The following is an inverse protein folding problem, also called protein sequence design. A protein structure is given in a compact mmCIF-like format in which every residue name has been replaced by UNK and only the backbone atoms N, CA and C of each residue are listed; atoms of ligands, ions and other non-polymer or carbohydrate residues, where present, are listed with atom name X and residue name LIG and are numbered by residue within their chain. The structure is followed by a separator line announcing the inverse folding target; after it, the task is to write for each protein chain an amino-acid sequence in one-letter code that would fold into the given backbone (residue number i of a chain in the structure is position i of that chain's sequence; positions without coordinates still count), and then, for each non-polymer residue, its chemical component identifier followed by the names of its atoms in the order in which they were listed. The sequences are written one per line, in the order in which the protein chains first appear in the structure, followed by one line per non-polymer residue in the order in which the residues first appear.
data_IF_040378658369
#
_entry.id   IF_040378658369
#
_cell.length_a   1.000
_cell.length_b   1.000
_cell.length_c   1.000
_cell.angle_alpha   90.00
_cell.angle_beta   90.00
_cell.angle_gamma   90.00
#
_symmetry.space_group_name_H-M   'P 1'
#
loop_
_entity.id
_entity.type
_entity.pdbx_description
1 polymer ?
#
# COMPACT_ATOMS: atom_id res chain seq x y z
N UNK A 1 84.21 -14.39 -3.57
CA UNK A 1 83.37 -15.51 -2.70
C UNK A 1 82.13 -13.97 -2.70
N UNK A 2 80.64 -14.05 -2.64
CA UNK A 2 79.87 -13.46 -2.82
C UNK A 2 79.75 -13.24 -1.46
N UNK A 3 78.73 -12.66 -1.14
CA UNK A 3 78.18 -12.35 -0.28
C UNK A 3 76.38 -12.18 -0.46
N UNK A 4 75.78 -13.16 0.82
CA UNK A 4 74.27 -13.73 1.10
C UNK A 4 73.20 -12.52 1.21
N UNK A 5 72.21 -12.37 0.33
CA UNK A 5 71.18 -11.68 0.38
C UNK A 5 69.96 -12.20 1.10
N UNK A 6 69.44 -11.74 1.76
CA UNK A 6 68.28 -11.73 2.88
C UNK A 6 67.13 -11.69 2.12
N UNK A 7 66.60 -12.11 1.11
CA UNK A 7 65.01 -11.93 0.17
C UNK A 7 64.32 -12.33 1.80
N UNK A 8 63.81 -11.34 2.24
CA UNK A 8 62.12 -10.84 2.82
C UNK A 8 61.52 -11.04 1.74
N UNK A 9 61.05 -11.70 1.32
CA UNK A 9 59.29 -11.91 0.89
C UNK A 9 57.88 -11.23 1.36
N UNK A 10 57.76 -10.20 1.06
CA UNK A 10 56.56 -9.20 1.71
C UNK A 10 55.57 -9.84 0.87
N UNK A 11 55.02 -10.94 1.60
CA UNK A 11 53.44 -11.05 0.47
C UNK A 11 52.57 -10.19 1.56
N UNK A 12 52.28 -9.46 0.25
CA UNK A 12 51.19 -8.39 0.78
C UNK A 12 49.79 -9.12 0.02
N UNK A 13 49.40 -9.32 1.35
CA UNK A 13 47.92 -9.66 1.22
C UNK A 13 46.84 -9.11 0.82
N UNK A 14 46.32 -8.47 -0.21
CA UNK A 14 45.22 -7.72 -0.55
C UNK A 14 43.89 -8.54 0.11
N UNK A 15 43.17 -7.70 1.06
CA UNK A 15 42.49 -7.96 1.62
C UNK A 15 41.35 -7.25 0.76
N UNK A 16 40.98 -8.07 -0.12
CA UNK A 16 38.95 -7.25 -0.99
C UNK A 16 38.29 -7.23 -0.22
N UNK A 17 37.86 -6.36 0.28
CA UNK A 17 36.97 -5.92 0.81
C UNK A 17 35.84 -6.35 -0.28
N UNK A 18 35.28 -7.72 -0.42
CA UNK A 18 33.75 -7.75 -0.80
C UNK A 18 32.56 -7.62 -0.09
N UNK A 19 32.45 -6.12 -0.32
CA UNK A 19 30.95 -5.40 -0.06
C UNK A 19 30.19 -6.46 -0.24
N UNK A 20 29.30 -6.95 0.55
CA UNK A 20 27.98 -8.11 0.28
C UNK A 20 27.00 -6.76 -0.35
N UNK A 21 27.23 -6.99 -1.93
CA UNK A 21 25.96 -6.16 -2.56
C UNK A 21 24.53 -6.75 -2.08
N UNK A 22 24.04 -6.12 -1.19
CA UNK A 22 22.38 -5.84 -0.89
C UNK A 22 21.87 -5.76 -2.07
N UNK A 23 21.68 -6.75 -2.62
CA UNK A 23 20.90 -6.57 -3.97
C UNK A 23 19.28 -6.02 -3.36
N UNK A 24 19.31 -4.77 -3.63
CA UNK A 24 17.72 -4.31 -3.97
C UNK A 24 16.38 -4.98 -4.68
N UNK A 25 15.63 -5.76 -3.64
CA UNK A 25 14.38 -6.45 -4.49
C UNK A 25 14.02 -5.73 -5.49
N UNK A 26 14.24 -6.37 -6.89
CA UNK A 26 13.79 -5.86 -8.03
C UNK A 26 12.24 -5.19 -7.92
N UNK A 27 11.99 -4.23 -8.48
CA UNK A 27 10.83 -3.12 -8.41
C UNK A 27 10.04 -4.17 -9.84
N UNK A 28 8.56 -4.80 -8.97
CA UNK A 28 8.00 -5.89 -9.88
C UNK A 28 6.44 -5.23 -10.66
N UNK A 29 6.34 -4.23 -10.87
CA UNK A 29 5.34 -3.97 -11.88
C UNK A 29 4.17 -4.41 -12.48
N UNK A 30 3.29 -4.38 -12.54
CA UNK A 30 2.51 -4.88 -13.08
C UNK A 30 2.36 -4.27 -14.74
N UNK A 31 2.47 -4.78 -15.72
CA UNK A 31 2.28 -4.37 -17.52
C UNK A 31 1.85 -3.31 -17.11
N UNK A 32 0.48 -2.96 -17.28
CA UNK A 32 0.08 -1.81 -17.61
C UNK A 32 -0.87 -1.43 -16.01
N UNK A 33 -0.84 -0.07 -15.54
CA UNK A 33 -1.66 0.75 -14.50
C UNK A 33 -2.53 1.75 -15.82
N UNK A 34 -3.72 2.33 -14.82
CA UNK A 34 -4.51 3.44 -15.65
C UNK A 34 -4.25 4.83 -14.55
N UNK A 35 -4.23 5.82 -15.31
CA UNK A 35 -4.65 6.98 -14.43
C UNK A 35 -5.88 6.90 -14.48
N UNK A 36 -6.38 7.87 -13.24
CA UNK A 36 -7.83 8.07 -13.31
C UNK A 36 -8.70 8.79 -14.25
N UNK A 37 -7.83 9.47 -15.40
CA UNK A 37 -8.47 10.00 -17.00
C UNK A 37 -8.48 8.70 -17.96
N UNK A 38 -8.20 7.61 -17.03
CA UNK A 38 -8.13 6.02 -17.80
C UNK A 38 -7.20 5.82 -18.84
N UNK A 39 -6.08 6.72 -18.58
CA UNK A 39 -5.14 6.58 -19.53
C UNK A 39 -4.09 5.67 -19.23
N UNK A 40 -3.69 4.41 -20.24
CA UNK A 40 -2.52 3.41 -19.54
C UNK A 40 -1.47 4.18 -19.55
N UNK A 41 -0.31 4.03 -18.45
CA UNK A 41 0.77 4.27 -17.62
C UNK A 41 1.60 2.68 -17.42
N UNK A 42 2.68 2.31 -18.49
CA UNK A 42 3.76 1.31 -17.52
C UNK A 42 4.66 1.71 -17.21
N UNK A 43 4.59 1.80 -15.77
CA UNK A 43 5.86 2.38 -14.87
C UNK A 43 6.75 1.40 -14.97
N UNK A 44 7.01 0.34 -15.31
CA UNK A 44 8.35 -1.04 -16.13
C UNK A 44 8.62 0.03 -17.19
N UNK A 45 7.78 0.23 -18.30
CA UNK A 45 8.48 1.21 -19.49
C UNK A 45 8.85 2.40 -19.37
N UNK A 46 9.15 3.13 -17.91
CA UNK A 46 9.49 4.08 -17.63
C UNK A 46 11.30 3.75 -17.56
N UNK A 47 11.67 2.68 -16.51
CA UNK A 47 13.18 2.36 -16.12
C UNK A 47 13.81 2.39 -17.50
N UNK A 48 15.18 3.16 -17.27
CA UNK A 48 15.83 2.92 -18.05
C UNK A 48 15.45 4.36 -19.32
N UNK A 49 14.43 5.00 -19.39
CA UNK A 49 14.04 6.22 -19.83
C UNK A 49 14.37 7.54 -19.02
N UNK A 50 13.32 7.46 -17.95
CA UNK A 50 13.52 8.60 -17.10
C UNK A 50 13.27 8.21 -15.62
N UNK A 51 13.81 8.75 -14.75
CA UNK A 51 13.69 8.55 -13.40
C UNK A 51 12.21 9.11 -12.86
N UNK A 52 11.36 8.13 -11.96
CA UNK A 52 10.02 8.32 -11.71
C UNK A 52 10.06 8.72 -9.98
N UNK A 53 9.05 9.28 -9.82
CA UNK A 53 8.53 9.95 -8.31
C UNK A 53 7.52 9.67 -8.42
N UNK A 54 6.96 8.91 -7.49
CA UNK A 54 5.65 8.31 -7.07
C UNK A 54 5.27 8.75 -5.80
N UNK A 55 4.12 9.68 -5.62
CA UNK A 55 3.56 10.38 -4.20
C UNK A 55 2.09 9.90 -4.12
N UNK A 56 2.14 8.49 -2.95
CA UNK A 56 1.37 8.05 -2.73
C UNK A 56 0.03 8.71 -1.73
N UNK A 57 -0.97 9.28 -1.91
CA UNK A 57 -2.04 9.81 -1.52
C UNK A 57 -3.50 8.89 -1.44
N UNK A 58 -4.65 9.37 -0.81
CA UNK A 58 -5.71 9.24 -0.34
C UNK A 58 -6.39 10.76 -0.46
N UNK A 59 -7.74 10.54 -0.09
CA UNK A 59 -8.79 11.98 -0.37
C UNK A 59 -9.07 12.20 0.83
N UNK A 60 -9.54 11.00 2.01
CA UNK A 60 -9.03 11.49 3.21
C UNK A 60 -8.08 11.83 4.24
N UNK A 61 -6.92 11.51 3.26
CA UNK A 61 -5.57 11.85 4.15
C UNK A 61 -5.30 13.02 3.95
N UNK A 62 -5.69 14.28 4.97
CA UNK A 62 -5.36 15.49 5.63
C UNK A 62 -4.15 15.83 5.03
N UNK A 63 -2.45 15.49 5.70
CA UNK A 63 -1.59 15.84 5.24
C UNK A 63 -1.43 16.15 3.52
N UNK A 64 -1.90 14.53 2.99
CA UNK A 64 -1.72 14.52 1.50
C UNK A 64 -2.44 15.68 0.97
N UNK A 65 -3.52 16.33 1.36
CA UNK A 65 -4.29 17.11 0.39
C UNK A 65 -3.70 18.50 0.91
N UNK A 66 -3.06 18.75 1.74
CA UNK A 66 -2.11 20.03 2.42
C UNK A 66 -0.51 20.08 1.01
N UNK A 67 -0.40 19.04 1.12
CA UNK A 67 0.48 18.98 0.16
C UNK A 67 0.42 18.66 -1.83
N UNK A 68 -0.84 18.31 -2.04
CA UNK A 68 -1.49 18.58 -3.49
C UNK A 68 -0.67 19.77 -4.24
N UNK A 69 -0.94 20.72 -3.86
CA UNK A 69 -0.38 22.44 -4.37
C UNK A 69 1.20 22.14 -4.79
N UNK A 70 2.10 21.85 -3.56
CA UNK A 70 3.14 21.62 -3.77
C UNK A 70 3.88 20.33 -4.73
N UNK A 71 2.87 19.23 -4.89
CA UNK A 71 3.14 18.25 -5.62
C UNK A 71 2.91 18.90 -7.24
N UNK A 72 2.09 19.60 -7.17
CA UNK A 72 1.58 20.35 -8.67
C UNK A 72 2.59 21.50 -9.37
N UNK A 73 2.97 22.03 -8.57
CA UNK A 73 4.40 22.97 -8.26
C UNK A 73 5.73 21.92 -8.74
N UNK A 74 5.81 21.20 -7.87
CA UNK A 74 7.36 20.13 -8.63
C UNK A 74 6.82 19.36 -9.86
N UNK A 75 5.11 19.15 -10.33
CA UNK A 75 5.10 18.78 -11.41
C UNK A 75 5.14 19.61 -12.51
N UNK A 76 4.86 20.64 -12.38
CA UNK A 76 5.58 21.77 -14.06
C UNK A 76 6.36 22.04 -13.93
N UNK A 77 7.33 22.48 -13.02
CA UNK A 77 8.82 22.13 -12.97
C UNK A 77 9.84 21.26 -12.93
N UNK A 78 9.72 19.70 -12.98
CA UNK A 78 10.16 18.61 -13.44
C UNK A 78 9.60 17.62 -14.17
N UNK A 79 8.47 17.75 -14.63
CA UNK A 79 7.70 16.70 -15.55
C UNK A 79 8.22 16.86 -17.19
N UNK A 80 9.29 17.19 -17.73
CA UNK A 80 10.20 17.05 -18.52
C UNK A 80 11.13 15.77 -18.17
N UNK A 81 11.98 16.08 -17.36
CA UNK A 81 13.03 15.79 -16.38
C UNK A 81 12.65 14.44 -15.62
N UNK A 82 11.51 14.19 -14.86
CA UNK A 82 11.56 12.98 -14.14
C UNK A 82 9.60 12.53 -14.76
N UNK A 83 9.39 11.88 -14.50
CA UNK A 83 8.33 10.92 -14.42
C UNK A 83 7.33 11.21 -13.38
N UNK A 84 6.15 11.90 -13.02
CA UNK A 84 5.46 12.06 -11.57
C UNK A 84 4.40 11.85 -11.41
N UNK A 85 4.07 10.95 -10.63
CA UNK A 85 2.69 10.49 -10.75
C UNK A 85 1.91 10.25 -9.36
N UNK A 86 1.14 11.07 -9.32
CA UNK A 86 -0.04 10.97 -7.95
C UNK A 86 -0.66 9.57 -7.65
N UNK A 87 0.03 8.71 -6.67
CA UNK A 87 -1.04 7.55 -6.65
C UNK A 87 -2.04 7.31 -5.83
N UNK A 88 -2.81 7.23 -6.02
CA UNK A 88 -4.00 7.33 -5.27
C UNK A 88 -4.23 5.83 -4.63
N UNK A 89 -4.63 5.81 -3.53
CA UNK A 89 -5.04 3.90 -3.23
C UNK A 89 -6.51 3.20 -3.41
N UNK A 90 -7.31 4.81 -3.59
CA UNK A 90 -8.33 4.09 -3.87
C UNK A 90 -9.44 3.19 -2.56
N UNK A 91 -9.13 4.20 -1.36
CA UNK A 91 -9.51 3.03 -0.11
C UNK A 91 -10.60 3.48 0.06
N UNK A 92 -12.13 3.50 0.09
CA UNK A 92 -13.23 4.29 0.64
C UNK A 92 -13.31 5.37 -0.08
N UNK A 93 -12.62 5.38 -1.23
CA UNK A 93 -12.95 6.76 -2.11
C UNK A 93 -13.84 6.51 -3.08
N UNK A 94 -14.76 7.51 -4.04
CA UNK A 94 -15.26 7.69 -4.67
C UNK A 94 -14.60 8.35 -5.98
N UNK A 95 -14.32 8.31 -7.38
CA UNK A 95 -14.69 9.04 -8.33
C UNK A 95 -14.80 10.60 -8.03
N UNK A 96 -16.35 10.87 -7.40
CA UNK A 96 -16.58 12.37 -7.42
C UNK A 96 -15.27 12.97 -6.55
N UNK A 97 -14.95 12.29 -5.18
CA UNK A 97 -14.35 12.74 -4.66
C UNK A 97 -12.76 13.01 -5.20
N UNK A 98 -12.60 12.11 -5.97
CA UNK A 98 -11.33 12.35 -6.64
C UNK A 98 -11.19 13.52 -7.26
N UNK A 99 -12.13 13.73 -8.01
CA UNK A 99 -12.29 14.86 -8.96
C UNK A 99 -12.82 16.11 -8.50
N UNK A 100 -13.40 15.72 -7.19
CA UNK A 100 -13.63 17.26 -6.34
C UNK A 100 -12.41 18.15 -6.07
N UNK A 101 -11.33 16.85 -5.49
CA UNK A 101 -10.01 17.20 -4.95
C UNK A 101 -8.79 17.46 -6.05
N UNK A 102 -9.32 17.18 -7.37
CA UNK A 102 -8.39 17.47 -8.76
C UNK A 102 -8.58 18.70 -9.27
N UNK A 103 -9.93 18.93 -9.18
CA UNK A 103 -10.58 20.29 -9.86
C UNK A 103 -10.07 21.69 -8.72
N UNK A 104 -10.95 21.20 -7.67
CA UNK A 104 -10.31 22.01 -6.52
C UNK A 104 -8.48 22.88 -6.30
N UNK A 105 -7.72 21.50 -6.50
CA UNK A 105 -6.01 21.97 -6.49
C UNK A 105 -5.59 22.47 -7.79
N UNK A 106 -6.76 22.42 -9.16
CA UNK A 106 -5.98 22.67 -10.71
C UNK A 106 -5.07 21.36 -10.59
N UNK A 107 -5.34 20.47 -10.35
CA UNK A 107 -4.15 19.32 -10.63
C UNK A 107 -4.07 19.27 -12.05
N UNK A 108 -2.70 18.76 -12.59
CA UNK A 108 -2.42 18.57 -13.90
C UNK A 108 -1.64 17.44 -13.94
N UNK A 109 -0.83 16.93 -13.22
CA UNK A 109 -0.77 15.81 -12.47
C UNK A 109 -1.30 14.76 -12.82
N UNK A 110 -1.00 13.70 -13.79
CA UNK A 110 -1.50 12.07 -13.42
C UNK A 110 -1.64 11.81 -12.72
N UNK A 111 -2.90 11.31 -12.30
CA UNK A 111 -3.19 10.45 -10.84
C UNK A 111 -3.50 9.06 -11.47
N UNK A 112 -2.37 8.04 -10.92
CA UNK A 112 -2.23 6.73 -10.95
C UNK A 112 -3.36 6.13 -9.64
N UNK A 113 -4.19 5.12 -10.80
CA UNK A 113 -5.05 4.34 -9.80
C UNK A 113 -4.45 3.16 -8.94
N UNK A 114 -4.19 2.90 -7.92
CA UNK A 114 -3.49 1.86 -6.64
C UNK A 114 -4.73 0.80 -6.55
N UNK A 115 -5.48 0.65 -7.31
CA UNK A 115 -6.92 -0.22 -7.24
C UNK A 115 -6.50 -1.82 -6.56
N UNK A 116 -5.55 -1.97 -6.90
CA UNK A 116 -5.30 -3.51 -6.09
C UNK A 116 -3.71 -3.53 -5.08
N UNK A 117 -3.53 -2.41 -4.97
CA UNK A 117 -2.17 -2.11 -3.72
C UNK A 117 -0.83 -2.65 -4.39
N UNK A 118 -0.72 -2.94 -5.62
CA UNK A 118 -0.07 -3.33 -6.77
C UNK A 118 1.17 -2.44 -6.62
N UNK A 119 1.06 -1.35 -7.18
CA UNK A 119 2.07 0.01 -6.87
C UNK A 119 2.84 0.10 -5.38
N UNK A 120 1.99 0.11 -4.42
CA UNK A 120 2.20 0.20 -3.30
C UNK A 120 3.24 -0.80 -2.29
N UNK A 121 2.70 -2.46 -2.95
CA UNK A 121 3.01 -3.65 -2.55
C UNK A 121 4.91 -3.70 -2.85
N UNK A 122 5.01 -3.15 -4.23
CA UNK A 122 6.51 -2.65 -4.14
C UNK A 122 7.64 -2.27 -3.47
N UNK A 123 7.10 -1.70 -1.93
CA UNK A 123 7.79 -0.56 -1.10
C UNK A 123 7.99 -1.25 0.09
N UNK A 124 8.51 -1.02 1.04
CA UNK A 124 8.02 -0.99 2.44
C UNK A 124 6.72 0.56 2.40
N UNK A 125 5.42 0.20 2.11
CA UNK A 125 4.38 1.36 1.92
C UNK A 125 3.84 1.37 4.12
N UNK A 126 3.81 2.11 4.81
CA UNK A 126 3.30 2.12 5.76
C UNK A 126 2.00 3.46 5.96
N UNK A 127 1.76 3.89 5.06
CA UNK A 127 0.45 4.67 4.81
C UNK A 127 0.85 5.87 4.25
N UNK A 128 0.08 6.92 4.18
CA UNK A 128 -0.03 7.95 3.56
C UNK A 128 0.02 9.55 4.43
N UNK A 129 0.70 10.84 3.53
CA UNK A 129 1.52 10.62 2.75
C UNK A 129 2.82 9.36 2.22
N UNK A 130 3.17 8.95 1.11
CA UNK A 130 4.35 8.81 0.91
C UNK A 130 5.32 9.17 -0.55
N UNK A 131 6.36 9.13 -0.33
CA UNK A 131 6.84 10.08 -1.40
C UNK A 131 8.36 8.98 -1.74
N UNK A 132 8.60 8.55 -2.77
CA UNK A 132 9.13 7.34 -3.22
C UNK A 132 10.24 8.30 -4.62
N UNK A 133 11.65 8.26 -4.86
CA UNK A 133 12.12 8.49 -5.95
C UNK A 133 12.96 7.51 -6.30
N UNK A 134 12.65 7.23 -7.70
CA UNK A 134 13.16 5.91 -8.49
C UNK A 134 14.45 6.44 -9.66
N UNK A 135 15.58 6.06 -9.43
CA UNK A 135 16.92 6.54 -10.32
C UNK A 135 15.97 5.92 -11.97
N UNK A 136 17.23 6.51 -12.56
CA UNK A 136 17.00 5.63 -14.18
C UNK A 136 17.17 4.23 -14.14
N UNK A 137 17.75 3.40 -13.21
CA UNK A 137 18.19 2.52 -13.43
C UNK A 137 17.27 1.55 -12.78
N UNK A 138 15.92 2.01 -11.73
CA UNK A 138 15.21 1.59 -11.46
C UNK A 138 15.23 1.19 -9.94
N UNK A 139 16.36 1.85 -9.57
CA UNK A 139 16.54 1.74 -7.50
C UNK A 139 15.67 2.58 -7.16
N UNK A 140 15.52 2.40 -6.10
CA UNK A 140 14.56 3.73 -5.08
C UNK A 140 15.65 3.98 -4.17
N UNK A 141 15.66 5.43 -4.53
CA UNK A 141 16.79 6.42 -3.76
C UNK A 141 17.11 7.36 -2.81
N UNK A 142 15.58 7.31 -2.54
CA UNK A 142 15.08 8.43 -1.51
C UNK A 142 13.57 7.98 -1.13
N UNK A 143 12.78 8.04 0.48
CA UNK A 143 11.46 7.70 0.63
C UNK A 143 11.55 8.91 1.91
N UNK A 144 10.21 9.32 1.94
CA UNK A 144 9.80 10.40 2.85
C UNK A 144 8.21 9.60 3.09
N UNK A 145 7.94 10.53 4.47
CA UNK A 145 6.50 10.94 4.42
C UNK A 145 5.68 11.70 4.86
N UNK A 146 7.40 12.90 4.53
CA UNK A 146 7.07 14.42 4.41
C UNK A 146 7.73 15.33 3.08
N UNK A 147 6.40 16.49 2.88
CA UNK A 147 7.30 17.28 1.73
C UNK A 147 7.78 18.63 2.32
N UNK A 148 9.17 18.15 2.67
CA UNK A 148 10.41 18.92 3.08
C UNK A 148 11.54 19.98 1.96
N UNK A 149 12.53 20.45 2.63
CA UNK A 149 13.35 20.36 2.05
C UNK A 149 14.65 19.70 1.66
N UNK A 150 14.40 18.25 2.27
CA UNK A 150 15.26 17.09 2.00
C UNK A 150 14.60 16.67 0.90
N UNK A 151 13.37 15.84 0.76
CA UNK A 151 12.87 16.12 -0.61
C UNK A 151 13.02 16.56 -1.78
N UNK A 152 12.69 18.33 -1.50
CA UNK A 152 13.01 19.60 -2.78
C UNK A 152 14.57 18.91 -3.28
N UNK A 153 15.60 18.90 -2.37
CA UNK A 153 17.05 18.59 -3.18
C UNK A 153 17.15 17.36 -3.19
N UNK A 154 16.47 16.08 -2.93
CA UNK A 154 16.65 14.89 -3.83
C UNK A 154 16.12 14.97 -4.97
N UNK A 155 14.87 15.76 -5.37
CA UNK A 155 14.11 15.77 -6.57
C UNK A 155 15.29 16.85 -7.60
N UNK A 156 15.66 18.05 -7.28
CA UNK A 156 16.15 18.22 -7.78
C UNK A 156 18.12 17.61 -8.65
N UNK A 157 18.65 17.00 -7.31
CA UNK A 157 19.15 15.91 -7.94
C UNK A 157 18.98 14.54 -8.83
N UNK A 158 17.95 14.64 -8.74
CA UNK A 158 17.05 13.24 -9.73
C UNK A 158 16.81 14.02 -11.13
N UNK A 159 16.85 15.20 -11.29
CA UNK A 159 16.10 15.68 -12.04
C UNK A 159 17.68 16.26 -12.94
N UNK A 160 18.81 16.34 -12.08
CA UNK A 160 19.91 17.15 -12.78
C UNK A 160 21.08 15.54 -13.37
N UNK A 161 21.02 14.41 -12.68
CA UNK A 161 21.58 13.08 -13.47
C UNK A 161 20.04 12.55 -14.05
N UNK A 162 19.73 12.97 -14.74
CA UNK A 162 18.88 12.30 -15.73
C UNK A 162 19.77 12.42 -17.09
N UNK A 163 21.12 11.98 -17.42
CA UNK A 163 21.55 11.59 -18.23
C UNK A 163 20.44 10.35 -19.18
N UNK A 164 20.54 10.28 -20.21
CA UNK A 164 20.04 8.95 -21.37
C UNK A 164 21.18 7.79 -21.33
N UNK A 165 20.78 6.53 -20.71
CA UNK A 165 21.79 5.60 -20.86
C UNK A 165 21.24 4.22 -21.03
N UNK A 166 21.57 4.08 -22.23
CA UNK A 166 20.99 2.43 -22.53
C UNK A 166 20.22 1.24 -21.71
N UNK A 167 19.67 0.98 -22.60
CA UNK A 167 18.20 -0.29 -22.63
C UNK A 167 19.04 -1.39 -21.70
N UNK A 168 18.17 -1.38 -20.40
CA UNK A 168 18.10 -3.15 -19.62
C UNK A 168 17.68 -4.06 -20.62
N UNK A 169 18.44 -5.17 -20.63
CA UNK A 169 17.96 -6.22 -20.62
C UNK A 169 17.05 -7.29 -19.83
N UNK A 170 16.13 -8.13 -20.87
CA UNK A 170 14.87 -9.20 -19.85
C UNK A 170 15.73 -9.62 -18.71
N UNK A 171 15.03 -9.32 -17.54
CA UNK A 171 15.15 -9.71 -16.60
C UNK A 171 13.47 -10.65 -15.99
N UNK A 172 13.51 -11.85 -17.08
CA UNK A 172 12.32 -12.86 -16.69
C UNK A 172 12.66 -13.07 -15.06
N UNK A 173 11.55 -12.82 -14.41
CA UNK A 173 11.69 -12.94 -12.75
C UNK A 173 10.26 -14.09 -12.52
N UNK A 174 10.37 -15.14 -11.98
CA UNK A 174 9.58 -16.20 -11.77
C UNK A 174 8.45 -15.33 -10.60
N UNK A 175 7.39 -15.35 -11.15
CA UNK A 175 6.51 -15.07 -9.85
C UNK A 175 6.31 -16.02 -8.76
N UNK A 176 6.69 -15.24 -7.46
CA UNK A 176 6.87 -15.79 -6.57
C UNK A 176 5.48 -16.45 -6.14
N UNK A 177 5.36 -17.63 -6.09
CA UNK A 177 3.80 -17.92 -5.74
C UNK A 177 3.73 -17.98 -4.59
N UNK A 178 2.40 -16.88 -4.65
CA UNK A 178 1.42 -16.89 -3.57
C UNK A 178 1.68 -17.53 -2.16
N UNK A 179 1.90 -18.11 -1.14
CA UNK A 179 1.66 -18.90 -0.32
C UNK A 179 0.37 -18.96 -0.30
N UNK A 180 -0.51 -19.96 -0.83
CA UNK A 180 -1.49 -20.53 -0.58
C UNK A 180 -2.27 -20.47 0.57
N UNK A 181 -2.45 -20.26 1.43
CA UNK A 181 -3.27 -20.17 2.89
C UNK A 181 -4.30 -20.75 2.74
N UNK A 182 -4.55 -21.75 2.82
CA UNK A 182 -5.98 -22.46 2.27
C UNK A 182 -7.31 -21.84 3.24
N UNK A 183 -8.19 -21.50 2.30
CA UNK A 183 -9.39 -21.11 2.79
C UNK A 183 -9.91 -22.14 3.87
N UNK A 184 -10.81 -21.74 4.86
CA UNK A 184 -11.41 -22.37 5.49
C UNK A 184 -12.30 -23.55 5.06
N UNK A 185 -12.57 -24.40 5.51
CA UNK A 185 -13.50 -25.40 4.81
C UNK A 185 -14.95 -25.05 5.26
N UNK A 186 -15.92 -25.08 5.05
CA UNK A 186 -17.47 -24.99 5.28
C UNK A 186 -17.60 -23.45 5.65
N UNK A 187 -18.53 -22.98 6.50
CA UNK A 187 -18.66 -21.38 6.40
C UNK A 187 -17.47 -20.61 7.28
N UNK A 188 -17.39 -19.34 6.59
CA UNK A 188 -16.32 -18.43 7.21
C UNK A 188 -17.04 -17.14 6.99
N UNK A 189 -16.43 -16.16 7.83
CA UNK A 189 -16.66 -14.67 7.95
C UNK A 189 -15.20 -14.12 7.83
N UNK A 190 -15.06 -13.41 6.76
CA UNK A 190 -13.94 -12.34 7.28
C UNK A 190 -14.00 -11.08 7.19
N UNK A 191 -13.41 -10.52 8.09
CA UNK A 191 -13.26 -8.78 8.61
C UNK A 191 -12.36 -8.36 7.86
N UNK A 192 -12.47 -7.32 7.85
CA UNK A 192 -12.08 -6.11 7.46
C UNK A 192 -11.78 -4.89 7.48
N UNK A 193 -10.93 -4.23 8.16
CA UNK A 193 -11.12 -2.48 8.89
C UNK A 193 -9.80 -2.31 8.74
N UNK A 194 -9.87 -1.01 9.53
CA UNK A 194 -8.70 -0.32 10.06
C UNK A 194 -8.33 0.17 11.80
N UNK A 195 -7.58 0.35 12.40
CA UNK A 195 -7.16 0.70 13.75
C UNK A 195 -7.55 2.01 13.70
N UNK A 196 -7.35 2.81 12.80
CA UNK A 196 -7.87 4.33 12.82
C UNK A 196 -9.17 4.51 12.53
N UNK A 197 -9.96 4.13 11.49
CA UNK A 197 -10.96 4.12 10.87
C UNK A 197 -12.44 4.54 11.77
N UNK A 198 -12.16 4.65 13.23
CA UNK A 198 -13.18 5.14 14.32
C UNK A 198 -13.11 6.64 14.56
N UNK A 199 -11.49 6.98 14.61
CA UNK A 199 -11.04 8.43 15.10
C UNK A 199 -10.97 9.23 13.68
N UNK A 200 -9.75 8.71 13.07
CA UNK A 200 -9.43 9.65 12.19
C UNK A 200 -10.56 10.03 11.43
N UNK A 201 -11.18 9.43 10.83
CA UNK A 201 -12.32 9.59 9.78
C UNK A 201 -13.76 10.36 10.18
N UNK A 202 -13.69 10.76 11.66
CA UNK A 202 -14.41 11.34 12.56
C UNK A 202 -14.77 12.63 12.00
N UNK A 203 -13.63 13.58 11.42
CA UNK A 203 -14.00 14.95 11.52
C UNK A 203 -13.96 14.92 10.55
N UNK A 204 -13.61 14.22 9.44
CA UNK A 204 -13.41 13.80 8.11
C UNK A 204 -14.57 13.16 6.94
N UNK A 205 -14.91 12.02 7.12
CA UNK A 205 -16.16 11.07 6.63
C UNK A 205 -16.73 10.88 8.31
N UNK A 206 -17.61 11.55 9.09
CA UNK A 206 -18.23 10.91 10.25
C UNK A 206 -19.03 9.89 10.03
N UNK A 207 -19.65 9.49 8.66
CA UNK A 207 -20.34 8.60 8.02
C UNK A 207 -19.63 7.68 8.17
N UNK A 208 -18.45 7.16 7.31
CA UNK A 208 -17.40 6.35 7.61
C UNK A 208 -16.93 6.07 9.16
N UNK A 209 -16.67 7.14 10.04
CA UNK A 209 -16.20 6.55 11.21
C UNK A 209 -17.79 5.83 11.95
N UNK A 210 -18.95 6.28 11.76
CA UNK A 210 -19.94 5.84 12.19
C UNK A 210 -19.99 4.05 11.39
N UNK A 211 -20.33 3.76 10.50
CA UNK A 211 -20.05 2.58 9.87
C UNK A 211 -19.46 1.48 10.26
N UNK A 212 -17.60 2.20 10.75
CA UNK A 212 -16.51 1.16 10.80
C UNK A 212 -17.11 0.96 12.44
N UNK A 213 -17.61 2.05 13.26
CA UNK A 213 -18.15 1.41 15.15
C UNK A 213 -19.22 0.76 14.86
N UNK A 214 -20.05 0.90 14.10
CA UNK A 214 -21.24 -0.03 13.12
C UNK A 214 -21.16 -1.23 13.36
N UNK A 215 -19.94 -1.66 12.25
CA UNK A 215 -19.53 -2.94 11.92
C UNK A 215 -19.09 -3.75 13.19
N UNK A 216 -18.26 -3.21 13.91
CA UNK A 216 -17.70 -3.72 15.09
C UNK A 216 -18.62 -4.04 15.65
N UNK A 217 -19.66 -3.72 16.08
CA UNK A 217 -20.91 -3.79 16.85
C UNK A 217 -21.62 -4.88 16.43
N UNK A 218 -21.72 -5.16 15.03
CA UNK A 218 -22.33 -6.41 14.11
C UNK A 218 -21.74 -7.27 14.74
N UNK A 219 -20.22 -7.11 14.11
CA UNK A 219 -19.05 -8.81 14.12
C UNK A 219 -18.89 -9.27 15.62
N UNK A 220 -18.86 -8.35 16.69
CA UNK A 220 -19.28 -8.58 17.97
C UNK A 220 -20.17 -9.20 18.56
N UNK A 221 -21.66 -9.23 18.37
CA UNK A 221 -23.11 -9.59 18.65
C UNK A 221 -22.79 -11.12 17.77
N UNK A 222 -22.51 -11.07 16.04
CA UNK A 222 -22.31 -11.60 15.58
C UNK A 222 -21.26 -13.02 16.24
N UNK A 223 -20.28 -12.68 16.58
CA UNK A 223 -19.49 -13.53 17.40
C UNK A 223 -19.65 -14.15 18.63
N UNK A 224 -20.19 -13.90 19.78
CA UNK A 224 -20.99 -14.06 20.98
C UNK A 224 -22.22 -14.97 20.45
N UNK A 225 -23.00 -14.65 19.72
CA UNK A 225 -24.24 -15.06 19.15
C UNK A 225 -24.32 -16.57 18.11
N UNK A 226 -22.96 -16.71 17.88
CA UNK A 226 -22.71 -17.39 16.95
C UNK A 226 -21.71 -18.91 17.48
N UNK A 227 -22.15 -19.86 18.21
CA UNK A 227 -21.12 -21.16 18.23
C UNK A 227 -20.26 -21.29 17.36
N UNK A 228 -18.73 -21.76 17.60
CA UNK A 228 -17.44 -21.89 16.92
C UNK A 228 -17.34 -21.45 15.37
N UNK A 229 -18.18 -19.44 14.89
CA UNK A 229 -18.14 -18.90 14.27
C UNK A 229 -16.64 -18.94 13.57
N UNK A 230 -16.28 -19.47 12.19
CA UNK A 230 -14.78 -19.67 12.04
C UNK A 230 -14.71 -17.94 11.51
N UNK A 231 -14.19 -17.30 12.42
CA UNK A 231 -14.42 -15.64 12.05
C UNK A 231 -12.41 -15.15 12.06
N UNK A 232 -11.87 -14.39 11.02
CA UNK A 232 -10.47 -13.94 11.00
C UNK A 232 -11.06 -12.63 10.24
N UNK A 233 -10.52 -11.45 11.73
CA UNK A 233 -10.31 -10.45 11.57
C UNK A 233 -9.01 -9.84 10.99
N UNK A 234 -8.77 -8.95 10.04
CA UNK A 234 -8.06 -8.22 9.34
C UNK A 234 -8.05 -6.95 10.01
N UNK A 235 -7.10 -6.12 9.70
CA UNK A 235 -7.00 -4.58 10.13
C UNK A 235 -5.66 -4.64 8.96
N UNK A 236 -5.72 -3.59 7.86
CA UNK A 236 -4.74 -2.94 6.92
C UNK A 236 -3.60 -2.86 8.02
N UNK A 237 -2.54 -2.58 7.56
CA UNK A 237 -1.11 -2.36 8.10
C UNK A 237 -0.63 -0.46 7.49
N UNK A 238 -1.70 -0.13 6.90
CA UNK A 238 -1.30 1.21 6.59
C UNK A 238 -2.10 2.12 8.17
N UNK A 239 -0.43 2.72 8.47
CA UNK A 239 -0.70 3.45 9.79
C UNK A 239 -1.11 2.68 11.28
N UNK A 240 -0.30 1.05 10.97
CA UNK A 240 -1.30 0.19 11.94
C UNK A 240 0.16 -0.31 11.96
N UNK A 241 0.10 -0.79 13.47
CA UNK A 241 1.68 -1.91 13.70
C UNK A 241 0.69 -2.53 14.96
N UNK A 242 1.63 -3.54 15.25
CA UNK A 242 0.43 -4.62 16.32
C UNK A 242 0.39 -4.08 17.61
N UNK A 243 1.00 -3.17 17.73
CA UNK A 243 0.67 -2.59 18.78
C UNK A 243 -0.89 -1.78 19.44
N UNK A 244 -1.20 -0.96 17.99
CA UNK A 244 -2.57 -0.41 17.99
C UNK A 244 -3.32 -1.34 17.25
N UNK A 245 -3.42 -2.24 16.86
CA UNK A 245 -4.27 -3.84 17.22
C UNK A 245 -4.59 -4.39 18.70
N UNK A 246 -3.66 -4.39 19.49
CA UNK A 246 -3.53 -4.34 21.33
C UNK A 246 -4.28 -3.37 21.83
N UNK A 247 -4.04 -1.72 21.64
CA UNK A 247 -4.65 -1.12 21.79
C UNK A 247 -6.26 -0.98 20.99
N UNK A 248 -6.23 -0.83 20.25
CA UNK A 248 -7.37 -1.49 19.20
C UNK A 248 -8.63 -2.45 19.89
N UNK A 249 -8.08 -3.52 20.10
CA UNK A 249 -8.95 -4.80 20.63
C UNK A 249 -9.00 -4.39 22.36
N UNK A 250 -8.70 -4.12 22.88
CA UNK A 250 -8.33 -3.38 24.41
C UNK A 250 -9.50 -2.15 24.39
N UNK A 251 -9.79 -1.29 23.43
CA UNK A 251 -10.77 -0.05 23.74
C UNK A 251 -11.94 -0.44 22.83
N UNK A 252 -12.24 -1.57 22.53
CA UNK A 252 -13.25 -2.31 21.76
C UNK A 252 -14.02 -3.77 22.49
N UNK A 253 -13.27 -4.15 23.62
CA UNK A 253 -13.06 -5.27 24.48
C UNK A 253 -13.33 -6.32 23.53
N UNK A 254 -12.65 -6.10 22.27
CA UNK A 254 -12.76 -7.75 21.43
C UNK A 254 -12.80 -8.80 21.76
N UNK A 255 -14.06 -10.14 21.31
CA UNK A 255 -13.64 -11.38 22.32
C UNK A 255 -13.10 -12.10 20.99
N UNK A 256 -12.21 -11.82 19.72
CA UNK A 256 -11.98 -12.50 18.96
C UNK A 256 -10.68 -11.95 18.51
N UNK A 257 -9.48 -12.18 18.17
CA UNK A 257 -8.19 -11.89 17.35
C UNK A 257 -8.81 -10.97 16.44
N UNK A 258 -7.68 -9.91 16.01
CA UNK A 258 -7.80 -9.34 15.13
C UNK A 258 -6.08 -9.55 14.69
N UNK A 259 -5.63 -9.74 13.27
CA UNK A 259 -4.35 -10.04 12.81
C UNK A 259 -4.26 -8.23 11.60
N UNK A 260 -2.74 -7.87 11.77
CA UNK A 260 -2.68 -7.11 10.60
C UNK A 260 -2.20 -7.99 9.54
N UNK A 261 -2.87 -7.28 8.18
CA UNK A 261 -2.55 -7.82 7.00
C UNK A 261 -0.91 -6.81 6.67
N UNK A 262 0.23 -7.33 7.40
CA UNK A 262 1.28 -6.85 6.76
C UNK A 262 1.71 -6.90 5.62
N UNK A 263 1.32 -7.92 4.41
CA UNK A 263 1.70 -7.88 2.98
C UNK A 263 0.71 -7.01 2.07
N UNK A 264 -0.45 -6.86 2.71
CA UNK A 264 -1.71 -6.84 1.97
C UNK A 264 -2.39 -7.50 1.47
N UNK A 265 -2.02 -9.21 1.75
CA UNK A 265 -2.23 -10.32 0.70
C UNK A 265 -4.16 -10.45 1.13
N UNK A 266 -4.45 -10.43 2.30
CA UNK A 266 -6.12 -11.09 2.61
C UNK A 266 -7.00 -10.02 1.83
N UNK A 267 -6.35 -8.21 1.94
CA UNK A 267 -7.06 -7.33 1.34
C UNK A 267 -7.01 -7.68 -0.39
N UNK A 268 -5.72 -7.64 -1.02
CA UNK A 268 -5.64 -8.14 -2.27
C UNK A 268 -6.66 -9.15 -2.35
N UNK A 269 -6.41 -10.44 -1.92
CA UNK A 269 -7.12 -11.71 -2.20
C UNK A 269 -8.56 -11.56 -2.38
N UNK A 270 -9.10 -10.83 -1.21
CA UNK A 270 -10.93 -10.16 -1.18
C UNK A 270 -11.23 -9.68 -1.64
N UNK A 271 -10.44 -8.71 -2.25
CA UNK A 271 -10.37 -7.39 -3.08
C UNK A 271 -11.51 -6.20 -2.03
N UNK A 272 -10.88 -6.27 -0.94
CA UNK A 272 -11.29 -5.45 0.33
C UNK A 272 -10.97 -4.14 0.10
N UNK A 273 -11.33 -3.32 -0.81
CA UNK A 273 -11.14 -1.95 -1.13
C UNK A 273 -11.42 -1.01 -0.36
N UNK A 274 -12.17 -1.57 1.00
CA UNK A 274 -12.60 -0.43 2.00
C UNK A 274 -13.10 -0.83 3.09
N UNK A 275 -12.90 -0.17 4.12
CA UNK A 275 -12.70 -0.45 5.58
C UNK A 275 -14.46 0.31 6.13
N UNK A 276 -15.44 -0.33 6.98
CA UNK A 276 -15.09 -2.18 6.98
C UNK A 276 -15.86 -2.53 5.75
N UNK A 277 -15.34 -3.91 5.45
CA UNK A 277 -15.90 -4.96 4.89
C UNK A 277 -15.95 -6.49 5.22
N UNK A 278 -16.99 -6.99 5.73
CA UNK A 278 -17.51 -8.37 5.75
C UNK A 278 -17.73 -9.06 4.52
N UNK A 279 -17.28 -9.92 4.77
CA UNK A 279 -17.28 -11.26 3.66
C UNK A 279 -17.70 -12.50 4.32
N UNK A 280 -18.43 -13.04 3.55
CA UNK A 280 -19.21 -14.49 3.87
C UNK A 280 -18.76 -15.49 3.00
N UNK A 281 -17.98 -16.47 3.56
CA UNK A 281 -17.33 -17.74 2.61
C UNK A 281 -17.68 -18.59 2.88
N UNK A 282 -18.20 -20.04 1.96
CA UNK A 282 -18.49 -21.36 1.88
C UNK A 282 -17.43 -21.99 1.14
N UNK A 283 -16.49 -22.36 1.72
CA UNK A 283 -15.89 -23.49 1.40
C UNK A 283 -14.67 -22.40 0.10
N UNK A 284 -14.60 -21.98 0.73
CA UNK A 284 -14.07 -20.94 -0.32
C UNK A 284 -14.19 -19.67 -1.06
N UNK A 285 -15.81 -20.22 -1.35
CA UNK A 285 -16.60 -19.32 -2.35
C UNK A 285 -17.08 -17.81 -1.38
N UNK A 286 -17.15 -16.86 -2.14
CA UNK A 286 -17.78 -15.33 -1.76
C UNK A 286 -19.39 -15.79 -1.69
N UNK A 287 -19.83 -15.92 -0.56
CA UNK A 287 -21.63 -15.72 -0.63
C UNK A 287 -22.31 -14.45 -0.30
N UNK A 288 -21.58 -14.03 0.36
CA UNK A 288 -21.87 -12.29 0.61
C UNK A 288 -20.88 -11.43 1.35
N UNK A 289 -21.15 -10.11 0.64
CA UNK A 289 -20.28 -9.00 1.01
C UNK A 289 -20.97 -7.97 1.58
N UNK A 290 -20.84 -7.48 2.91
CA UNK A 290 -21.48 -6.23 3.69
C UNK A 290 -20.34 -5.23 3.42
N UNK A 291 -20.35 -4.20 2.66
CA UNK A 291 -19.68 -2.67 3.37
C UNK A 291 -20.34 -1.28 3.97
N UNK A 292 -21.66 -1.67 4.24
CA UNK A 292 -22.66 -0.62 4.73
C UNK A 292 -23.57 -1.09 6.12
N UNK A 293 -23.14 -0.43 7.11
CA UNK A 293 -23.35 -0.53 8.06
C UNK A 293 -23.98 0.72 8.75
N UNK A 294 -25.57 0.66 8.49
CA UNK A 294 -26.22 1.63 9.06
C UNK A 294 -26.63 2.13 10.15
N UNK A 295 -26.09 1.07 11.84
CA UNK A 295 -26.65 1.41 13.19
C UNK A 295 -28.04 0.19 13.00
N UNK A 296 -28.39 -0.34 12.31
CA UNK A 296 -29.46 -1.16 12.18
C UNK A 296 -28.96 -2.93 12.67
N UNK A 297 -29.83 -3.66 13.08
CA UNK A 297 -29.53 -5.38 12.52
C UNK A 297 -30.09 -6.12 11.44
N UNK A 298 -30.13 -5.20 10.47
CA UNK A 298 -30.05 -6.07 9.09
C UNK A 298 -29.00 -6.56 8.40
N UNK A 299 -27.90 -5.86 8.54
CA UNK A 299 -26.30 -6.34 8.54
C UNK A 299 -26.37 -7.85 9.03
N UNK A 300 -26.40 -7.61 10.76
CA UNK A 300 -26.50 -9.12 11.35
C UNK A 300 -27.17 -10.48 10.73
N UNK A 301 -28.47 -9.70 9.97
CA UNK A 301 -29.52 -10.67 9.63
C UNK A 301 -29.31 -11.23 8.35
N UNK A 302 -28.20 -10.68 7.42
CA UNK A 302 -27.79 -11.09 6.21
C UNK A 302 -26.67 -11.93 6.52
N UNK A 303 -25.76 -11.52 7.53
CA UNK A 303 -24.93 -12.48 7.59
C UNK A 303 -25.52 -13.75 7.95
N UNK A 304 -26.29 -14.03 9.27
CA UNK A 304 -26.74 -15.31 9.66
C UNK A 304 -27.84 -15.90 8.53
N UNK A 305 -28.03 -15.18 7.93
CA UNK A 305 -29.34 -15.84 6.66
C UNK A 305 -27.85 -16.62 5.87
N UNK A 306 -27.15 -15.78 5.17
CA UNK A 306 -25.40 -16.40 4.44
C UNK A 306 -25.15 -17.42 5.17
N UNK A 307 -24.54 -17.32 6.55
CA UNK A 307 -24.31 -18.69 7.35
C UNK A 307 -25.36 -20.11 7.37
N UNK A 308 -26.69 -19.65 8.04
CA UNK A 308 -27.36 -20.75 8.28
C UNK A 308 -27.93 -21.06 6.33
N UNK A 309 -27.78 -20.98 5.10
CA UNK A 309 -28.21 -21.42 3.86
C UNK A 309 -27.92 -22.82 3.93
N UNK A 310 -26.84 -23.22 4.33
CA UNK A 310 -26.29 -24.70 4.46
C UNK A 310 -25.30 -25.16 5.33
#
# INVERSE_FOLDING_TARGET
MQPNQLFRSLLVTIFVLIAPWVQAKPLNFETEYQTFEKQPVSLQALIGKKPIYLKFWATWCLDCRRELPSLERTYQQYNDKIAIFAVNLNINETDETIRSLQQKNKLTIPILMDNNGTIAGNFEFKGTPFHVLINNQGDVVYTTYTDDEQLADQLAKLASNSKPAATPADATVEISSVAKTSLPKGAAVMYFSATWCDWYMKDIHPELSSNCINALKIIDKLYRSTPKLQLSAYVTHLWTEQTDVNDYSKKFSLPYNVSVDKNNEQFRRFKATGYPTVIVLKDGNEIARITEFDGSEKPLQVIKAALATH
#
